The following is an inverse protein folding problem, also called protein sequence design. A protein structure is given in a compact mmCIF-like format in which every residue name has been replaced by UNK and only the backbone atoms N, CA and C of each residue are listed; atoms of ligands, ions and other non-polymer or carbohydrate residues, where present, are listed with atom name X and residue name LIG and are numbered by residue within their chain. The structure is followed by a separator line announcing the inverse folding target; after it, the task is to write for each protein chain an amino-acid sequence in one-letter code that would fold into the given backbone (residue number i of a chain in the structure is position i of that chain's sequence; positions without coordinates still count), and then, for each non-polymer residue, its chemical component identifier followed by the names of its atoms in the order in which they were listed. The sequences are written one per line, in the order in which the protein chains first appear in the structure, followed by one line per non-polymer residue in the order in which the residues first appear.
data_IF_111552957637
#
_entry.id   IF_111552957637
#
_cell.length_a   1.000
_cell.length_b   1.000
_cell.length_c   1.000
_cell.angle_alpha   90.00
_cell.angle_beta   90.00
_cell.angle_gamma   90.00
#
_symmetry.space_group_name_H-M   'P 1'
#
loop_
_entity.id
_entity.type
_entity.pdbx_description
1 polymer ?
#
# COMPACT_ATOMS: atom_id res chain seq x y z
N UNK A 1 -29.38 20.00 9.32
CA UNK A 1 -28.79 18.43 8.70
C UNK A 1 -28.06 17.82 9.80
N UNK A 2 -28.52 17.06 10.23
CA UNK A 2 -28.18 16.87 12.00
C UNK A 2 -27.12 15.49 10.92
N UNK A 3 -25.97 15.52 10.57
CA UNK A 3 -25.05 14.48 10.20
C UNK A 3 -25.04 13.38 11.13
N UNK A 4 -24.05 12.04 11.25
CA UNK A 4 -23.45 11.32 12.28
C UNK A 4 -22.58 11.96 13.08
N UNK A 5 -22.76 12.14 14.39
CA UNK A 5 -21.51 12.31 14.94
C UNK A 5 -19.65 11.92 14.40
N UNK A 6 -18.99 12.77 13.80
CA UNK A 6 -17.48 12.24 14.28
C UNK A 6 -17.08 11.52 15.01
N UNK A 7 -16.84 10.31 14.33
CA UNK A 7 -15.90 9.49 15.82
C UNK A 7 -14.55 9.42 15.14
N UNK A 8 -14.28 10.21 17.15
CA UNK A 8 -12.70 10.17 17.48
C UNK A 8 -11.96 8.92 18.36
N UNK A 9 -11.23 8.33 17.33
CA UNK A 9 -10.42 7.32 18.37
C UNK A 9 -9.10 7.86 19.30
N UNK A 10 -8.81 8.49 19.94
CA UNK A 10 -7.90 9.18 20.88
C UNK A 10 -7.17 7.87 21.78
N UNK A 11 -5.65 8.07 21.14
CA UNK A 11 -4.57 6.81 21.82
C UNK A 11 -4.01 8.37 22.62
N UNK A 12 -3.71 7.99 23.64
CA UNK A 12 -3.30 8.72 24.77
C UNK A 12 -3.58 8.43 25.96
N UNK A 13 -3.28 9.78 26.83
CA UNK A 13 -3.59 9.52 28.45
C UNK A 13 -4.81 9.66 29.14
N UNK A 14 -5.59 9.25 30.25
CA UNK A 14 -7.10 9.21 30.37
C UNK A 14 -7.13 10.73 30.78
N UNK A 15 -6.26 11.63 31.38
CA UNK A 15 -6.59 12.54 31.30
C UNK A 15 -7.08 13.73 30.86
N UNK A 16 -6.18 13.66 29.66
CA UNK A 16 -6.44 14.25 27.70
C UNK A 16 -7.74 14.16 27.48
N UNK A 17 -7.63 12.48 27.60
CA UNK A 17 -9.31 11.96 26.76
C UNK A 17 -10.44 13.04 27.47
N UNK A 18 -10.52 13.10 28.99
CA UNK A 18 -11.68 13.45 29.93
C UNK A 18 -11.30 15.25 29.37
N UNK A 19 -10.24 15.99 29.18
CA UNK A 19 -10.16 16.78 28.94
C UNK A 19 -10.88 17.47 27.77
N UNK A 20 -10.45 16.41 26.71
CA UNK A 20 -10.68 16.93 25.45
C UNK A 20 -12.59 16.22 24.61
N UNK A 21 -13.01 15.56 25.77
CA UNK A 21 -14.63 15.42 25.87
C UNK A 21 -14.67 16.79 26.32
N UNK A 22 -14.72 17.35 27.76
CA UNK A 22 -15.08 18.58 27.94
C UNK A 22 -15.21 19.56 26.75
N UNK A 23 -14.12 19.50 26.62
CA UNK A 23 -13.76 20.62 25.23
C UNK A 23 -14.92 20.59 24.25
N UNK A 24 -14.96 19.10 23.81
CA UNK A 24 -15.86 19.14 22.50
C UNK A 24 -17.63 19.18 22.82
N UNK A 25 -17.40 18.53 24.14
CA UNK A 25 -19.24 18.59 24.63
C UNK A 25 -19.48 20.00 24.85
N UNK A 26 -18.88 20.95 25.64
CA UNK A 26 -19.25 22.30 26.04
C UNK A 26 -20.20 22.90 25.77
N UNK A 27 -20.58 22.45 24.41
CA UNK A 27 -22.33 23.38 24.15
C UNK A 27 -23.34 22.58 23.34
N UNK A 28 -23.09 21.29 24.27
CA UNK A 28 -24.21 20.32 24.00
C UNK A 28 -24.88 20.02 22.67
N UNK A 29 -23.70 20.24 21.97
CA UNK A 29 -23.61 19.31 20.28
C UNK A 29 -23.11 17.88 20.52
N UNK A 30 -24.18 17.06 20.16
CA UNK A 30 -23.87 15.88 20.13
C UNK A 30 -22.93 15.49 18.63
N UNK A 31 -21.87 16.47 18.06
CA UNK A 31 -20.97 16.59 16.69
C UNK A 31 -19.67 15.83 16.91
N UNK A 32 -19.12 15.33 17.93
CA UNK A 32 -18.18 14.85 17.88
C UNK A 32 -18.63 13.67 19.31
N UNK A 33 -17.73 12.14 18.67
CA UNK A 33 -18.03 10.62 19.74
C UNK A 33 -16.50 10.53 19.77
N UNK A 34 -15.78 10.30 21.34
CA UNK A 34 -14.66 9.85 21.45
C UNK A 34 -14.78 8.87 21.74
N UNK A 35 -14.12 7.28 21.13
CA UNK A 35 -13.70 6.32 22.28
C UNK A 35 -11.90 6.46 22.57
N UNK A 36 -11.78 6.45 23.33
CA UNK A 36 -10.42 6.49 24.40
C UNK A 36 -9.60 4.86 24.23
N UNK A 37 -8.12 4.88 23.48
CA UNK A 37 -7.70 3.71 24.25
C UNK A 37 -5.96 4.45 24.34
N UNK A 38 -5.55 3.32 25.37
CA UNK A 38 -4.69 3.24 25.76
C UNK A 38 -3.05 2.49 25.00
N UNK A 39 -2.34 3.48 24.68
CA UNK A 39 -1.41 2.98 23.52
C UNK A 39 -1.92 2.54 22.06
N UNK A 40 -0.49 2.43 20.92
CA UNK A 40 -1.26 1.76 19.80
C UNK A 40 -1.73 0.35 19.83
N UNK A 41 -0.94 -0.30 20.08
CA UNK A 41 -1.00 -1.94 20.25
C UNK A 41 -3.17 -2.25 19.49
N UNK A 42 -4.06 -2.16 20.42
CA UNK A 42 -5.39 -1.99 20.08
C UNK A 42 -6.22 -0.95 19.21
N UNK A 43 -4.86 -0.34 18.48
CA UNK A 43 -5.80 0.55 17.59
C UNK A 43 -6.59 -0.21 15.82
N UNK A 44 -6.30 -1.19 15.44
CA UNK A 44 -6.92 -2.40 14.51
C UNK A 44 -7.64 -2.45 14.87
N UNK A 45 -7.96 -3.23 16.06
CA UNK A 45 -8.46 -4.19 16.74
C UNK A 45 -10.08 -3.53 17.39
N UNK A 46 -9.36 -1.84 17.82
CA UNK A 46 -11.11 -1.17 18.02
C UNK A 46 -11.74 -0.90 16.75
N UNK A 47 -10.61 -0.21 15.44
CA UNK A 47 -11.14 -0.11 14.50
C UNK A 47 -11.54 -1.01 13.49
N UNK A 48 -11.67 -2.14 14.16
CA UNK A 48 -12.29 -3.16 12.92
C UNK A 48 -13.90 -3.52 13.89
N UNK A 49 -13.77 -2.97 15.50
CA UNK A 49 -15.40 -3.29 15.99
C UNK A 49 -16.19 -1.83 15.30
N UNK A 50 -15.57 -0.56 16.14
CA UNK A 50 -16.35 0.36 16.22
C UNK A 50 -16.09 1.27 15.06
N UNK A 51 -15.45 1.05 14.13
CA UNK A 51 -14.69 2.17 13.33
C UNK A 51 -14.56 3.55 14.12
N UNK A 52 -13.89 4.37 13.23
CA UNK A 52 -13.18 5.83 13.35
C UNK A 52 -13.32 6.87 12.08
N UNK A 53 -13.57 7.92 12.17
CA UNK A 53 -13.19 9.16 10.78
C UNK A 53 -11.92 9.66 11.38
N UNK A 54 -11.35 9.54 12.32
CA UNK A 54 -9.92 10.11 12.53
C UNK A 54 -9.50 9.48 13.87
N UNK A 55 -7.81 9.22 14.03
CA UNK A 55 -7.21 8.87 14.97
C UNK A 55 -6.40 10.20 15.19
N UNK A 56 -6.44 10.59 16.52
CA UNK A 56 -5.58 11.26 17.62
C UNK A 56 -5.16 10.67 18.49
N UNK A 57 -3.82 10.78 18.47
CA UNK A 57 -2.25 10.57 18.79
C UNK A 57 -2.30 11.48 20.35
N UNK A 58 -2.10 11.70 21.24
CA UNK A 58 -1.30 12.21 22.26
C UNK A 58 -0.08 11.73 22.51
N UNK A 59 0.97 12.77 21.79
CA UNK A 59 1.77 12.65 22.45
C UNK A 59 2.36 13.56 23.69
N UNK A 60 3.09 12.69 24.84
CA UNK A 60 3.50 13.09 25.80
C UNK A 60 4.67 14.22 25.76
N UNK A 61 5.13 14.47 26.77
CA UNK A 61 6.63 15.32 26.57
C UNK A 61 7.79 14.84 26.27
N UNK A 62 7.87 13.15 26.22
CA UNK A 62 8.66 12.31 25.94
C UNK A 62 8.50 12.14 24.26
N UNK A 63 9.43 12.78 23.67
CA UNK A 63 8.89 12.81 21.72
C UNK A 63 9.68 11.75 21.20
N UNK A 64 10.54 11.15 22.15
CA UNK A 64 11.47 9.54 21.37
C UNK A 64 10.61 9.08 20.87
N UNK A 65 9.34 8.55 21.53
CA UNK A 65 8.73 7.69 20.68
C UNK A 65 8.17 8.40 19.62
N UNK A 66 7.90 9.52 19.42
CA UNK A 66 7.14 10.03 18.23
C UNK A 66 6.91 9.19 17.33
N UNK A 67 8.07 9.25 16.56
CA UNK A 67 8.33 8.58 15.06
C UNK A 67 7.96 6.77 15.09
N UNK A 68 8.17 6.08 16.69
CA UNK A 68 7.56 4.81 16.14
C UNK A 68 5.74 4.74 16.48
N UNK A 69 5.62 5.81 17.65
CA UNK A 69 4.04 5.88 17.21
C UNK A 69 3.23 6.22 16.10
N UNK A 70 4.16 7.41 15.32
CA UNK A 70 3.05 7.67 13.51
C UNK A 70 3.63 6.36 12.90
N UNK A 71 4.83 5.53 12.76
CA UNK A 71 4.44 4.20 11.85
C UNK A 71 3.36 3.16 12.15
N UNK A 72 3.07 3.36 13.39
CA UNK A 72 2.56 2.03 14.30
C UNK A 72 1.07 2.77 14.02
N UNK A 73 0.64 4.27 13.80
CA UNK A 73 -0.81 4.84 13.47
C UNK A 73 -0.50 4.46 12.01
N UNK A 74 -0.18 4.50 11.29
CA UNK A 74 0.01 4.38 9.95
C UNK A 74 -0.10 2.80 9.50
N UNK A 75 0.52 2.04 10.01
CA UNK A 75 0.10 0.92 10.02
C UNK A 75 -0.81 0.18 10.29
N UNK A 76 -1.33 0.60 11.55
CA UNK A 76 -2.63 -0.32 12.07
C UNK A 76 -3.92 0.60 11.45
N UNK A 77 -3.62 1.87 10.99
CA UNK A 77 -5.10 2.70 10.45
C UNK A 77 -4.64 3.28 8.99
N UNK A 78 -4.03 2.52 8.06
CA UNK A 78 -3.64 3.31 7.12
C UNK A 78 -5.47 3.81 6.27
N UNK A 79 -6.45 3.63 6.54
CA UNK A 79 -7.79 4.55 6.08
C UNK A 79 -7.83 6.10 6.51
N UNK A 80 -7.51 5.82 8.09
CA UNK A 80 -7.87 7.05 8.63
C UNK A 80 -6.73 8.33 9.13
N UNK A 81 -7.33 9.28 8.66
CA UNK A 81 -6.42 10.48 8.96
C UNK A 81 -6.28 10.69 10.39
N UNK A 82 -4.72 11.05 10.64
CA UNK A 82 -4.05 11.22 11.99
C UNK A 82 -3.73 11.85 12.01
N UNK A 83 -4.21 12.93 13.50
CA UNK A 83 -3.92 14.16 14.10
C UNK A 83 -2.65 14.20 15.45
N UNK A 84 -1.99 15.31 15.47
CA UNK A 84 -1.42 14.66 16.76
C UNK A 84 -1.37 15.85 17.57
N UNK A 85 -1.59 15.31 18.69
CA UNK A 85 -1.64 16.33 20.13
C UNK A 85 -0.04 16.13 21.03
N UNK A 86 0.30 17.63 21.01
CA UNK A 86 1.55 17.50 21.68
C UNK A 86 1.75 18.36 22.94
N UNK A 87 2.56 18.25 23.66
CA UNK A 87 2.34 19.35 24.78
C UNK A 87 3.62 20.51 24.36
N UNK A 88 4.30 19.87 23.58
CA UNK A 88 5.22 20.84 22.72
C UNK A 88 5.02 21.86 21.30
N UNK A 89 5.51 22.90 21.31
CA UNK A 89 5.38 23.81 20.52
C UNK A 89 6.32 23.64 19.30
N UNK A 90 7.29 22.45 19.29
CA UNK A 90 8.24 22.60 18.37
C UNK A 90 7.66 22.41 16.93
N UNK A 91 8.13 23.76 15.99
CA UNK A 91 7.92 23.61 14.46
C UNK A 91 8.73 22.48 13.82
N UNK A 92 10.38 21.87 14.43
CA UNK A 92 10.35 20.60 13.63
C UNK A 92 10.19 19.54 14.07
N UNK A 93 8.72 19.31 15.29
CA UNK A 93 8.61 18.15 14.99
C UNK A 93 7.09 18.03 14.32
N UNK A 94 6.45 19.15 14.63
CA UNK A 94 5.41 19.51 13.21
C UNK A 94 5.40 19.14 12.13
N UNK A 95 6.58 19.80 11.30
CA UNK A 95 6.64 19.46 10.24
C UNK A 95 7.11 17.69 10.06
N UNK A 96 7.95 16.91 10.95
CA UNK A 96 8.39 16.03 10.92
C UNK A 96 7.37 15.07 10.52
N UNK A 97 6.35 15.53 12.09
CA UNK A 97 5.02 14.74 11.74
C UNK A 97 4.50 14.97 10.46
N UNK A 98 4.00 16.29 9.65
CA UNK A 98 3.60 15.77 8.75
C UNK A 98 4.17 15.49 7.33
N UNK A 99 5.91 15.24 7.59
CA UNK A 99 5.99 14.33 6.58
C UNK A 99 6.07 12.81 6.70
N UNK A 100 5.61 12.34 7.72
CA UNK A 100 5.75 11.17 8.10
C UNK A 100 3.79 10.61 8.22
N UNK A 101 3.71 11.55 7.30
CA UNK A 101 1.78 11.31 7.32
C UNK A 101 0.59 12.06 7.96
N UNK A 102 1.20 12.36 9.25
CA UNK A 102 -0.03 13.00 10.32
C UNK A 102 -0.71 14.04 9.19
N UNK A 103 -2.08 14.37 8.90
CA UNK A 103 -2.67 15.52 8.81
C UNK A 103 -2.43 16.57 9.09
N UNK A 104 -2.27 16.77 10.80
CA UNK A 104 -2.39 18.13 11.32
C UNK A 104 -1.67 17.71 12.35
N UNK A 105 -0.88 18.87 13.34
CA UNK A 105 -0.34 19.20 14.24
C UNK A 105 -0.56 20.24 15.45
N UNK A 106 -1.12 19.88 16.50
CA UNK A 106 -1.60 20.57 17.35
C UNK A 106 -0.93 20.88 19.15
N UNK A 107 -0.71 22.05 18.90
CA UNK A 107 0.07 22.20 20.62
C UNK A 107 -1.10 22.13 21.03
N UNK A 108 -1.00 21.54 22.19
CA UNK A 108 -2.07 21.36 23.40
C UNK A 108 -2.08 22.90 24.31
N UNK A 109 -1.26 23.83 24.33
CA UNK A 109 -0.72 25.05 25.12
C UNK A 109 -2.15 25.82 24.21
N UNK A 110 -2.23 26.02 23.22
CA UNK A 110 -3.25 26.77 22.45
C UNK A 110 -4.79 25.99 21.77
N UNK A 111 -5.20 24.89 22.40
CA UNK A 111 -6.04 23.85 22.05
C UNK A 111 -7.40 24.87 22.48
N UNK A 112 -8.10 25.55 22.02
CA UNK A 112 -9.65 25.73 22.12
C UNK A 112 -10.55 24.69 21.39
N UNK A 113 -11.91 24.67 21.33
CA UNK A 113 -12.98 24.06 20.79
C UNK A 113 -12.74 24.12 19.54
N UNK A 114 -13.01 25.58 19.05
CA UNK A 114 -12.99 25.71 17.47
C UNK A 114 -12.23 25.54 16.68
N UNK A 115 -10.89 25.82 17.26
CA UNK A 115 -9.71 24.97 16.77
C UNK A 115 -9.52 23.64 16.51
N UNK A 116 -9.60 23.03 17.15
CA UNK A 116 -9.84 21.42 17.16
C UNK A 116 -10.96 20.85 16.65
N UNK A 117 -11.87 21.71 16.58
CA UNK A 117 -13.32 21.03 15.79
C UNK A 117 -12.88 21.73 13.85
N UNK A 118 -12.33 22.64 13.69
CA UNK A 118 -11.57 23.07 12.29
C UNK A 118 -10.53 22.00 12.19
N UNK A 119 -9.70 21.45 12.85
CA UNK A 119 -8.72 20.91 12.53
C UNK A 119 -9.37 19.04 11.97
N UNK A 120 -10.25 18.78 12.85
CA UNK A 120 -10.84 17.38 12.47
C UNK A 120 -11.41 17.50 11.60
N UNK A 121 -12.28 18.71 11.13
CA UNK A 121 -12.64 18.61 10.16
C UNK A 121 -12.16 18.60 8.47
N UNK A 122 -11.04 19.34 8.69
CA UNK A 122 -10.18 19.53 7.27
C UNK A 122 -9.33 18.72 7.43
N UNK A 123 -8.50 17.40 8.30
CA UNK A 123 -8.13 16.54 8.43
C UNK A 123 -8.62 15.24 7.77
N UNK A 124 -10.11 15.23 8.13
CA UNK A 124 -10.85 14.11 7.19
C UNK A 124 -11.08 14.22 5.83
N UNK A 125 -11.52 15.76 5.38
CA UNK A 125 -11.50 16.13 4.21
C UNK A 125 -10.62 16.14 3.29
N UNK A 126 -9.43 16.78 4.01
CA UNK A 126 -8.14 16.62 3.08
C UNK A 126 -7.82 15.39 2.68
N UNK A 127 -7.81 14.19 3.91
CA UNK A 127 -7.70 12.93 3.27
C UNK A 127 -8.80 12.31 2.56
N UNK A 128 -10.11 12.49 2.48
CA UNK A 128 -10.91 12.35 1.41
C UNK A 128 -10.27 12.74 0.02
N UNK A 129 -9.92 13.87 0.17
CA UNK A 129 -9.76 14.44 -1.02
C UNK A 129 -8.16 13.82 -2.28
N UNK A 130 -7.05 13.61 -1.21
CA UNK A 130 -6.03 12.74 -1.32
C UNK A 130 -6.36 11.37 -1.93
N UNK A 131 -7.76 10.69 -0.81
CA UNK A 131 -7.84 9.56 -1.49
C UNK A 131 -8.56 9.14 -2.98
N UNK A 132 -9.42 10.68 -3.48
CA UNK A 132 -10.05 10.31 -4.13
C UNK A 132 -9.13 10.79 -5.67
N UNK A 133 -8.14 11.24 -5.37
CA UNK A 133 -6.81 11.68 -6.03
C UNK A 133 -6.07 10.51 -6.43
N UNK A 134 -5.97 9.73 -5.71
CA UNK A 134 -5.42 8.48 -5.31
C UNK A 134 -5.77 7.79 -6.37
N UNK A 135 -7.27 7.65 -6.07
CA UNK A 135 -8.29 6.49 -6.92
C UNK A 135 -8.56 6.67 -8.21
N UNK A 136 -8.16 8.07 -8.75
CA UNK A 136 -8.01 8.96 -9.75
C UNK A 136 -6.64 8.31 -10.48
N UNK A 137 -5.47 8.13 -9.97
CA UNK A 137 -4.31 7.74 -10.02
C UNK A 137 -4.44 5.96 -11.12
N UNK A 138 -3.86 6.11 -12.02
CA UNK A 138 -3.68 5.32 -12.68
C UNK A 138 -2.60 4.56 -12.63
N UNK A 139 -1.37 5.10 -11.69
CA UNK A 139 -0.21 4.36 -11.29
C UNK A 139 0.10 3.55 -9.51
N UNK A 140 0.78 3.30 -9.53
CA UNK A 140 1.16 2.45 -8.35
C UNK A 140 2.36 3.70 -8.01
N UNK A 141 2.25 4.17 -6.43
CA UNK A 141 2.78 5.09 -5.95
C UNK A 141 3.80 4.71 -5.55
N UNK A 142 4.62 3.38 -4.99
CA UNK A 142 5.82 2.65 -4.74
C UNK A 142 6.46 2.68 -5.62
N UNK A 143 6.12 1.53 -6.98
CA UNK A 143 6.78 1.18 -7.81
C UNK A 143 6.46 1.91 -9.25
N UNK A 144 5.58 3.15 -9.44
CA UNK A 144 5.16 3.44 -10.51
C UNK A 144 5.06 3.03 -11.92
N UNK A 145 4.51 2.29 -11.27
CA UNK A 145 4.10 0.67 -12.68
C UNK A 145 2.32 1.10 -12.38
N UNK A 146 1.38 0.39 -13.49
CA UNK A 146 -0.03 1.05 -13.28
C UNK A 146 -0.37 0.16 -12.46
N UNK A 147 -1.33 0.95 -11.78
CA UNK A 147 -1.84 0.16 -10.72
C UNK A 147 -3.06 -0.76 -10.89
N UNK A 148 -4.00 -1.33 -10.30
CA UNK A 148 -4.94 -2.41 -10.74
C UNK A 148 -5.92 -1.41 -11.74
N UNK A 149 -5.86 -0.68 -11.01
CA UNK A 149 -7.36 0.37 -12.13
C UNK A 149 -6.75 0.51 -13.71
N UNK A 150 -5.46 0.81 -13.71
CA UNK A 150 -4.70 1.20 -14.75
C UNK A 150 -4.60 0.06 -15.68
N UNK A 151 -4.26 -1.17 -15.08
CA UNK A 151 -4.08 -2.30 -15.68
C UNK A 151 -5.65 -2.43 -16.27
N UNK A 152 -6.43 -2.42 -16.01
CA UNK A 152 -7.64 -3.07 -16.37
C UNK A 152 -8.05 -2.40 -17.49
N UNK A 153 -8.42 -0.68 -17.52
CA UNK A 153 -8.29 0.20 -18.22
C UNK A 153 -7.74 0.25 -19.56
N UNK A 154 -6.18 -0.14 -19.44
CA UNK A 154 -5.40 0.11 -20.60
C UNK A 154 -5.45 -1.48 -21.23
N UNK A 155 -5.56 -2.52 -20.73
CA UNK A 155 -5.46 -3.85 -21.10
C UNK A 155 -6.82 -4.02 -21.91
N UNK A 156 -7.97 -4.08 -20.86
CA UNK A 156 -9.13 -3.67 -22.26
C UNK A 156 -9.28 -2.92 -23.53
N UNK A 157 -8.17 -1.66 -23.44
CA UNK A 157 -8.66 -0.93 -25.20
C UNK A 157 -7.69 -1.35 -25.49
N UNK A 158 -6.43 -2.24 -25.33
CA UNK A 158 -5.35 -3.25 -25.97
C UNK A 158 -5.93 -4.29 -26.54
N UNK A 159 -6.62 -5.17 -25.57
CA UNK A 159 -7.70 -6.08 -26.06
C UNK A 159 -8.51 -6.32 -27.23
N UNK A 160 -9.67 -5.23 -27.26
CA UNK A 160 -10.41 -4.87 -28.46
C UNK A 160 -8.95 -4.32 -29.42
N UNK A 161 -8.21 -4.19 -29.69
CA UNK A 161 -7.58 -3.71 -31.02
C UNK A 161 -6.80 -5.31 -31.26
N UNK A 162 -6.77 -6.13 -30.66
CA UNK A 162 -5.75 -7.14 -30.98
C UNK A 162 -6.88 -8.40 -30.97
N UNK A 163 -7.99 -8.41 -30.58
CA UNK A 163 -9.66 -9.12 -31.13
C UNK A 163 -9.82 -8.94 -33.07
N UNK A 164 -8.71 -8.33 -33.36
CA UNK A 164 -8.80 -8.35 -35.32
C UNK A 164 -7.99 -9.15 -36.16
N UNK A 165 -6.78 -9.02 -35.06
CA UNK A 165 -5.75 -9.59 -35.66
C UNK A 165 -4.34 -10.40 -35.18
N UNK A 166 -4.44 -10.23 -33.41
CA UNK A 166 -3.61 -9.92 -32.51
C UNK A 166 -3.35 -11.61 -31.72
N UNK A 167 -2.50 -11.98 -31.47
CA UNK A 167 -2.46 -12.67 -30.14
C UNK A 167 -1.98 -12.10 -28.84
N UNK A 168 -2.19 -12.03 -27.58
CA UNK A 168 -1.79 -11.55 -26.38
C UNK A 168 -1.38 -12.60 -25.35
N UNK A 169 -0.55 -12.56 -24.55
CA UNK A 169 -0.21 -13.26 -23.72
C UNK A 169 -0.69 -12.31 -22.11
N UNK A 170 -0.92 -13.00 -21.23
CA UNK A 170 -0.98 -12.55 -20.01
C UNK A 170 -0.32 -13.06 -19.06
N UNK A 171 1.08 -12.02 -18.40
CA UNK A 171 2.29 -12.70 -17.37
C UNK A 171 1.72 -12.27 -15.96
N UNK A 172 1.17 -13.21 -14.77
CA UNK A 172 0.64 -12.90 -14.04
C UNK A 172 2.10 -13.54 -12.37
N UNK A 173 2.74 -12.71 -11.63
CA UNK A 173 4.09 -12.47 -11.14
C UNK A 173 3.35 -12.01 -9.49
N UNK A 174 4.45 -12.82 -8.81
CA UNK A 174 3.91 -12.61 -7.17
C UNK A 174 5.29 -12.23 -6.58
N UNK A 175 5.50 -12.05 -5.96
CA UNK A 175 6.70 -11.93 -5.03
C UNK A 175 6.97 -12.98 -3.83
N UNK A 176 7.45 -13.86 -3.73
CA UNK A 176 7.28 -14.86 -3.01
C UNK A 176 7.97 -14.72 -1.26
N UNK A 177 7.72 -14.33 -0.66
CA UNK A 177 7.92 -14.51 1.45
C UNK A 177 8.38 -12.86 1.52
N UNK A 178 7.29 -12.10 0.83
CA UNK A 178 7.73 -10.21 1.25
C UNK A 178 7.15 -10.46 2.26
N UNK A 179 6.16 -11.03 2.96
CA UNK A 179 6.37 -11.25 4.77
C UNK A 179 7.33 -11.06 5.19
N UNK A 180 7.73 -13.04 4.90
CA UNK A 180 9.14 -12.91 5.82
C UNK A 180 10.30 -12.23 5.51
N UNK A 181 10.22 -11.58 4.31
CA UNK A 181 11.01 -9.69 4.03
C UNK A 181 11.00 -9.04 5.05
N UNK A 182 9.68 -8.43 5.19
CA UNK A 182 9.11 -7.68 6.08
C UNK A 182 9.62 -7.72 7.47
N UNK A 183 9.51 -9.32 7.82
CA UNK A 183 9.28 -9.41 9.09
C UNK A 183 10.61 -9.56 9.77
N UNK A 184 11.79 -10.03 8.94
CA UNK A 184 12.94 -9.98 9.33
C UNK A 184 13.88 -8.82 8.99
N UNK A 185 13.82 -7.99 8.56
CA UNK A 185 14.81 -6.93 7.16
C UNK A 185 13.46 -5.43 7.40
N UNK A 186 12.18 -5.56 8.00
CA UNK A 186 11.59 -4.52 8.12
C UNK A 186 10.66 -3.78 7.02
N UNK A 187 9.94 -3.32 6.83
CA UNK A 187 9.12 -2.63 5.58
C UNK A 187 9.76 -1.88 4.58
N UNK A 188 10.98 -1.37 4.72
CA UNK A 188 11.75 -0.37 4.13
C UNK A 188 12.52 -1.49 2.55
N UNK A 189 12.48 -2.67 3.49
CA UNK A 189 13.62 -3.63 2.58
C UNK A 189 13.00 -4.22 1.98
N UNK A 190 11.21 -4.88 2.17
CA UNK A 190 10.39 -5.02 1.81
C UNK A 190 9.71 -4.56 0.67
N UNK A 191 9.30 -3.03 0.54
CA UNK A 191 9.24 -1.81 0.04
C UNK A 191 10.92 -2.31 -1.00
N UNK A 192 11.90 -2.19 -0.62
CA UNK A 192 12.69 -2.29 -1.72
C UNK A 192 12.91 -3.04 -2.72
N UNK A 193 12.38 -4.39 -2.39
CA UNK A 193 12.15 -5.64 -3.01
C UNK A 193 10.84 -5.65 -3.79
N UNK A 194 9.95 -5.01 -3.99
CA UNK A 194 8.88 -4.52 -4.75
C UNK A 194 9.28 -3.93 -5.62
N UNK A 195 10.03 -2.61 -5.65
CA UNK A 195 10.64 -1.69 -6.42
C UNK A 195 11.44 -2.43 -7.28
N UNK A 196 12.73 -3.16 -6.84
CA UNK A 196 13.60 -4.09 -7.59
C UNK A 196 12.76 -5.18 -8.70
N UNK A 197 11.72 -5.93 -7.89
CA UNK A 197 10.74 -6.47 -8.79
C UNK A 197 10.11 -5.58 -10.01
N UNK A 198 9.30 -4.38 -9.78
CA UNK A 198 9.49 -3.25 -10.70
C UNK A 198 10.27 -2.96 -11.43
N UNK A 199 11.65 -3.03 -11.48
CA UNK A 199 12.95 -2.68 -12.80
C UNK A 199 13.09 -3.82 -12.76
N UNK A 200 12.91 -4.96 -12.57
CA UNK A 200 13.35 -6.47 -13.09
C UNK A 200 11.96 -6.36 -14.24
N UNK A 201 10.62 -6.05 -14.27
CA UNK A 201 9.53 -6.38 -14.94
C UNK A 201 9.95 -4.88 -16.66
N UNK A 202 10.24 -3.75 -16.01
CA UNK A 202 10.75 -2.72 -17.07
C UNK A 202 12.04 -2.96 -17.70
N UNK A 203 12.96 -3.82 -17.37
CA UNK A 203 14.11 -4.51 -18.07
C UNK A 203 13.87 -5.79 -18.72
N UNK A 204 12.80 -6.21 -18.82
CA UNK A 204 12.52 -7.97 -19.23
C UNK A 204 11.12 -7.08 -20.62
N UNK A 205 10.36 -6.43 -20.42
CA UNK A 205 9.16 -6.38 -21.25
C UNK A 205 9.57 -4.72 -21.71
N UNK A 206 8.90 -4.44 -23.01
CA UNK A 206 8.74 -3.84 -24.26
C UNK A 206 8.00 -2.40 -23.30
N UNK A 207 8.31 -1.27 -23.73
CA UNK A 207 7.53 0.08 -23.52
C UNK A 207 5.95 0.33 -24.33
N UNK A 208 5.45 -1.43 -24.86
CA UNK A 208 4.39 -1.09 -25.66
C UNK A 208 3.58 -1.86 -24.76
N UNK A 209 3.89 -2.95 -23.79
CA UNK A 209 3.61 -3.85 -23.03
C UNK A 209 3.29 -3.52 -21.37
N UNK A 210 1.63 -3.65 -21.38
CA UNK A 210 1.33 -2.75 -19.96
C UNK A 210 1.78 -3.94 -18.71
N UNK A 211 2.48 -2.87 -18.04
CA UNK A 211 2.93 -3.85 -16.61
C UNK A 211 2.60 -2.82 -15.59
N UNK A 212 2.08 -3.75 -14.58
CA UNK A 212 1.19 -3.36 -13.42
C UNK A 212 1.82 -3.95 -12.16
N UNK A 213 1.32 -3.64 -11.23
CA UNK A 213 1.46 -4.27 -9.71
C UNK A 213 -0.03 -3.75 -9.12
N UNK A 214 -0.95 -4.79 -9.18
CA UNK A 214 -2.00 -5.21 -8.92
C UNK A 214 -2.45 -4.80 -7.24
N UNK A 215 -1.56 -5.26 -6.77
CA UNK A 215 -1.69 -5.28 -4.91
C UNK A 215 -1.03 -5.71 -4.06
N UNK A 216 -0.19 -5.14 -2.99
CA UNK A 216 0.00 -6.14 -2.15
C UNK A 216 1.92 -6.79 -2.66
N UNK A 217 2.00 -8.43 -3.42
CA UNK A 217 3.29 -8.85 -3.73
C UNK A 217 2.74 -8.85 -5.24
N UNK A 218 1.65 -8.47 -5.86
CA UNK A 218 1.01 -9.09 -7.11
C UNK A 218 1.56 -7.97 -8.32
N UNK A 219 1.74 -8.53 -9.53
CA UNK A 219 2.29 -7.94 -10.62
C UNK A 219 1.39 -8.69 -11.94
N UNK A 220 1.09 -8.16 -12.68
CA UNK A 220 0.75 -8.60 -14.08
C UNK A 220 1.38 -7.87 -15.06
N UNK A 221 1.63 -8.17 -16.31
CA UNK A 221 1.90 -8.18 -17.67
C UNK A 221 1.16 -8.46 -18.59
N UNK A 222 0.94 -7.62 -19.41
CA UNK A 222 0.33 -7.97 -20.39
C UNK A 222 0.82 -7.42 -21.84
N UNK A 223 1.28 -8.47 -22.47
CA UNK A 223 2.37 -8.49 -23.60
C UNK A 223 1.15 -8.42 -24.93
N UNK A 224 1.54 -7.47 -25.74
CA UNK A 224 0.27 -7.72 -27.10
C UNK A 224 1.36 -7.57 -28.32
N UNK A 225 0.75 -8.18 -29.40
CA UNK A 225 1.94 -8.57 -30.43
C UNK A 225 2.63 -9.97 -29.92
N UNK A 226 2.59 -10.85 -29.25
CA UNK A 226 3.21 -11.79 -28.83
C UNK A 226 3.83 -13.25 -29.47
N UNK A 227 3.38 -13.02 -30.90
CA UNK A 227 3.47 -13.22 -31.85
C UNK A 227 4.87 -14.36 -32.57
N UNK A 228 6.13 -13.95 -31.04
CA UNK A 228 7.24 -14.75 -30.98
C UNK A 228 8.26 -14.89 -30.06
N UNK A 229 7.35 -14.58 -28.70
CA UNK A 229 7.37 -15.39 -27.59
C UNK A 229 6.68 -16.06 -27.19
N UNK A 230 7.19 -17.08 -27.32
CA UNK A 230 6.91 -18.44 -26.18
C UNK A 230 6.77 -17.93 -24.38
N UNK A 231 5.19 -18.71 -23.77
CA UNK A 231 5.89 -18.54 -22.50
C UNK A 231 7.01 -19.43 -21.77
N UNK A 232 7.55 -19.93 -22.10
CA UNK A 232 8.67 -20.52 -21.90
C UNK A 232 9.75 -19.54 -22.15
N UNK A 233 9.93 -18.77 -22.67
CA UNK A 233 11.46 -17.73 -23.36
C UNK A 233 11.01 -16.72 -22.20
N UNK A 234 9.69 -16.25 -22.19
CA UNK A 234 9.20 -15.28 -20.81
C UNK A 234 9.57 -15.30 -19.89
N UNK A 235 9.14 -16.77 -19.42
CA UNK A 235 9.48 -17.37 -18.31
C UNK A 235 10.90 -17.38 -17.82
N UNK A 236 12.08 -17.91 -18.79
CA UNK A 236 13.34 -17.89 -18.72
C UNK A 236 13.70 -16.74 -18.46
N UNK A 237 13.37 -15.82 -19.45
CA UNK A 237 13.90 -14.11 -19.37
C UNK A 237 13.90 -13.27 -17.96
N UNK A 238 12.59 -13.81 -17.66
CA UNK A 238 12.37 -13.36 -15.75
C UNK A 238 13.51 -14.30 -15.03
N UNK A 239 13.52 -15.12 -15.19
CA UNK A 239 14.32 -16.29 -14.07
C UNK A 239 15.76 -15.52 -14.08
N UNK A 240 16.49 -15.52 -15.79
CA UNK A 240 18.02 -14.52 -15.96
C UNK A 240 17.72 -13.43 -14.90
N UNK A 241 16.38 -12.26 -15.65
CA UNK A 241 17.32 -11.16 -14.77
C UNK A 241 16.48 -11.39 -13.28
N UNK A 242 15.98 -11.87 -12.54
CA UNK A 242 15.99 -12.33 -10.76
C UNK A 242 17.11 -12.56 -10.46
N UNK A 243 17.82 -13.84 -11.14
CA UNK A 243 19.34 -14.31 -11.26
C UNK A 243 20.34 -12.91 -10.77
N UNK A 244 20.15 -12.50 -12.60
CA UNK A 244 21.28 -11.59 -12.51
C UNK A 244 21.41 -10.03 -11.06
N UNK A 245 19.67 -9.69 -11.07
CA UNK A 245 19.59 -9.17 -9.40
C UNK A 245 20.24 -9.63 -8.82
N UNK A 246 19.62 -10.49 -8.07
CA UNK A 246 20.27 -11.41 -6.71
C UNK A 246 21.73 -11.60 -6.72
N UNK A 247 22.42 -11.63 -7.62
CA UNK A 247 23.86 -11.68 -7.60
C UNK A 247 24.60 -10.60 -8.29
N UNK A 248 23.85 -9.32 -8.11
CA UNK A 248 24.75 -7.79 -8.18
C UNK A 248 24.33 -7.17 -6.82
N UNK A 249 23.41 -7.31 -6.28
CA UNK A 249 23.00 -6.16 -4.80
C UNK A 249 23.93 -7.60 -4.02
N UNK A 250 24.36 -7.07 -3.22
CA UNK A 250 24.74 -7.50 -1.73
C UNK A 250 23.50 -7.22 -0.69
N UNK A 251 22.28 -7.64 -1.09
CA UNK A 251 20.71 -7.40 -0.53
C UNK A 251 20.74 -8.71 0.42
N UNK A 252 19.83 -7.78 1.20
CA UNK A 252 20.15 -8.65 2.81
C UNK A 252 18.98 -9.81 2.12
N UNK A 253 18.62 -9.63 1.50
CA UNK A 253 17.36 -10.64 1.04
C UNK A 253 17.34 -11.10 -0.37
N UNK A 254 17.01 -12.35 -0.80
CA UNK A 254 16.96 -12.74 -2.25
C UNK A 254 15.69 -12.92 -2.49
N UNK A 255 15.61 -12.02 -4.20
CA UNK A 255 14.06 -12.33 -4.80
C UNK A 255 13.62 -13.53 -5.33
N UNK A 256 12.43 -13.74 -5.43
CA UNK A 256 12.06 -15.11 -5.76
C UNK A 256 10.75 -14.93 -6.88
N UNK A 257 10.20 -14.89 -7.45
CA UNK A 257 9.16 -14.77 -8.46
C UNK A 257 8.45 -16.23 -8.50
N UNK A 258 6.92 -16.40 -8.06
CA UNK A 258 6.19 -17.45 -8.83
C UNK A 258 5.55 -16.71 -10.04
N UNK A 259 5.67 -17.61 -11.05
CA UNK A 259 5.34 -17.13 -12.24
C UNK A 259 4.03 -17.79 -12.97
N UNK A 260 2.40 -17.34 -13.71
CA UNK A 260 2.13 -18.25 -14.06
C UNK A 260 1.30 -17.06 -16.05
N UNK A 261 1.95 -17.92 -17.03
CA UNK A 261 1.35 -17.27 -18.12
C UNK A 261 0.17 -17.76 -19.12
N UNK A 262 -0.71 -16.78 -19.58
CA UNK A 262 -1.37 -17.38 -20.16
C UNK A 262 -1.99 -16.99 -21.32
N UNK A 263 -2.06 -17.53 -22.43
CA UNK A 263 -2.75 -17.37 -24.12
C UNK A 263 -3.78 -16.42 -24.21
N UNK A 264 -3.88 -14.95 -24.30
CA UNK A 264 -5.19 -14.65 -24.60
C UNK A 264 -6.10 -14.15 -25.51
N UNK A 265 -7.22 -15.29 -25.91
CA UNK A 265 -8.00 -15.79 -26.92
C UNK A 265 -8.34 -14.50 -27.27
N UNK A 266 -8.25 -14.62 -29.24
CA UNK A 266 -8.80 -13.47 -29.47
C UNK A 266 -10.26 -13.30 -29.93
N UNK A 267 -10.84 -14.29 -30.26
CA UNK A 267 -12.01 -14.55 -29.69
C UNK A 267 -12.42 -15.15 -28.97
N UNK A 268 -13.70 -14.51 -28.41
CA UNK A 268 -14.35 -15.05 -26.79
C UNK A 268 -13.94 -14.88 -25.55
N UNK A 269 -13.23 -13.49 -25.40
CA UNK A 269 -12.58 -13.69 -24.35
C UNK A 269 -13.34 -13.53 -22.89
N UNK A 270 -12.83 -14.12 -22.13
CA UNK A 270 -13.44 -13.71 -20.62
C UNK A 270 -13.22 -12.73 -20.04
N UNK A 271 -14.06 -11.83 -19.06
CA UNK A 271 -13.90 -10.96 -18.68
C UNK A 271 -12.26 -10.54 -18.12
N UNK A 272 -11.34 -9.71 -18.36
CA UNK A 272 -10.09 -10.04 -17.87
C UNK A 272 -10.06 -10.14 -16.38
N UNK A 273 -11.14 -9.53 -15.36
CA UNK A 273 -11.13 -10.04 -14.12
C UNK A 273 -10.57 -11.61 -13.89
N UNK A 274 -11.56 -12.49 -14.87
CA UNK A 274 -11.75 -13.25 -14.31
C UNK A 274 -10.47 -14.50 -15.16
N UNK A 275 -9.95 -14.27 -16.13
CA UNK A 275 -8.25 -14.27 -16.83
C UNK A 275 -7.71 -13.92 -15.07
N UNK A 276 -7.32 -13.03 -14.83
CA UNK A 276 -6.54 -12.99 -13.58
C UNK A 276 -6.96 -13.63 -12.44
N UNK A 277 -8.01 -13.93 -12.24
CA UNK A 277 -8.47 -15.08 -11.21
C UNK A 277 -8.13 -16.29 -11.57
N UNK A 278 -8.46 -16.91 -12.50
CA UNK A 278 -7.81 -18.22 -13.13
C UNK A 278 -6.65 -18.27 -12.84
N UNK A 279 -5.43 -17.19 -13.18
CA UNK A 279 -3.74 -16.91 -13.33
C UNK A 279 -3.68 -17.56 -11.96
N UNK A 280 -4.07 -16.57 -10.73
CA UNK A 280 -3.99 -16.41 -9.79
C UNK A 280 -4.23 -17.68 -8.43
N UNK A 281 -5.08 -18.73 -9.45
CA UNK A 281 -5.43 -20.11 -8.69
C UNK A 281 -4.58 -20.73 -9.46
N UNK A 282 -4.13 -21.01 -10.55
CA UNK A 282 -2.84 -22.02 -11.34
C UNK A 282 -1.87 -21.97 -10.58
N UNK A 283 -1.76 -20.51 -10.07
CA UNK A 283 -0.04 -20.62 -9.50
C UNK A 283 -0.39 -21.43 -8.26
N UNK A 284 -1.50 -21.05 -7.46
CA UNK A 284 -1.01 -22.19 -6.56
C UNK A 284 -0.71 -23.85 -6.55
N UNK A 285 -0.76 -24.17 -7.72
CA UNK A 285 -0.73 -25.47 -8.43
C UNK A 285 0.65 -25.74 -9.06
N UNK A 286 1.54 -24.60 -9.45
CA UNK A 286 2.48 -24.82 -9.84
C UNK A 286 3.69 -24.50 -8.44
N UNK A 287 4.11 -25.75 -8.41
CA UNK A 287 5.73 -25.38 -7.62
C UNK A 287 6.54 -24.37 -7.91
N UNK A 288 7.18 -23.72 -7.00
CA UNK A 288 8.49 -22.66 -7.51
C UNK A 288 9.56 -23.23 -8.44
N UNK A 289 10.02 -22.78 -9.66
CA UNK A 289 10.82 -23.25 -10.79
C UNK A 289 12.01 -24.08 -9.79
N UNK A 290 12.74 -24.90 -9.74
CA UNK A 290 13.70 -25.68 -8.84
C UNK A 290 15.14 -24.39 -9.23
N UNK A 291 15.44 -24.08 -7.82
CA UNK A 291 17.11 -23.36 -7.78
C UNK A 291 17.87 -24.62 -8.50
N UNK A 292 18.49 -24.51 -9.45
CA UNK A 292 19.62 -24.85 -10.00
C UNK A 292 21.09 -24.78 -9.16
N UNK A 293 20.99 -26.06 -8.18
CA UNK A 293 21.80 -26.25 -7.66
C UNK A 293 23.26 -26.18 -8.10
N UNK A 294 23.48 -25.18 -8.18
CA UNK A 294 25.28 -24.58 -8.90
C UNK A 294 26.17 -25.10 -7.67
N UNK A 295 26.48 -26.09 -8.10
CA UNK A 295 27.99 -26.71 -8.00
C UNK A 295 29.21 -26.35 -6.99
N UNK A 296 28.80 -26.85 -6.25
CA UNK A 296 29.56 -26.85 -4.78
C UNK A 296 31.29 -26.99 -5.72
N UNK A 297 31.97 -26.06 -5.62
CA UNK A 297 33.85 -26.07 -6.00
C UNK A 297 34.42 -26.83 -5.09
N UNK A 298 34.94 -28.06 -5.48
CA UNK A 298 35.52 -28.73 -4.01
C UNK A 298 36.82 -27.87 -4.19
N UNK A 299 37.59 -28.04 -2.59
CA UNK A 299 38.59 -27.34 -2.45
C UNK A 299 39.93 -26.96 -3.21
#
# INVERSE_FOLDING_TARGET
MDGEPIHILLVGEVGEARRLRQLLESNGSNEFRITHIRGIGPVADCLAREGADILLLDIGPDHSQTRAMLHAAASAAPRVPTVILSDSESESLAVESLQRGAQDFLAKARLDRAALARSLRFAIERHRLQRTLQTLSLKDDLTGLNNRRGFLMLAEQQLRLVRRKGSALIVYLDLDDLKMINDNHGHLEGNRALTQTADILRACFRNSDILARLGGDEFCVLMTNACQDSAEQVAKRLQERVNYTNAKHGSRFRLSLSIGIADVPGVHQPPLEELLSEQKRGKRTRAPLPISSSQAVPA
#
